data_IF_184933995398
#
_entry.id   IF_184933995398
#
_cell.length_a   1.000
_cell.length_b   1.000
_cell.length_c   1.000
_cell.angle_alpha   90.00
_cell.angle_beta   90.00
_cell.angle_gamma   90.00
#
_symmetry.space_group_name_H-M   'P 1'
#
loop_
_entity.id
_entity.type
_entity.pdbx_description
1 polymer ?
#
# COMPACT_ATOMS: atom_id res chain seq x y z
N UNK A 1 -44.40 -12.88 -19.54
CA UNK A 1 -42.67 -12.87 -19.71
C UNK A 1 -42.25 -14.27 -18.24
N UNK A 2 -41.84 -15.19 -18.83
CA UNK A 2 -41.17 -16.28 -17.73
C UNK A 2 -40.27 -16.06 -17.05
N UNK A 3 -40.38 -16.05 -15.34
CA UNK A 3 -39.25 -15.56 -14.48
C UNK A 3 -37.46 -16.59 -15.10
N UNK A 4 -37.79 -17.25 -16.11
CA UNK A 4 -36.54 -17.96 -16.13
C UNK A 4 -35.93 -16.91 -17.69
N UNK A 5 -36.34 -16.10 -18.37
CA UNK A 5 -35.95 -15.38 -18.91
C UNK A 5 -35.65 -13.81 -18.10
N UNK A 6 -35.97 -13.50 -17.13
CA UNK A 6 -35.44 -12.53 -16.15
C UNK A 6 -34.52 -12.74 -15.49
N UNK A 7 -34.16 -14.10 -15.20
CA UNK A 7 -32.98 -14.78 -14.74
C UNK A 7 -31.65 -14.98 -15.45
N UNK A 8 -31.67 -14.98 -17.09
CA UNK A 8 -30.92 -15.12 -18.22
C UNK A 8 -30.38 -13.97 -18.24
N UNK A 9 -31.36 -13.15 -18.56
CA UNK A 9 -30.79 -11.28 -18.98
C UNK A 9 -30.15 -10.92 -17.49
N UNK A 10 -30.44 -10.96 -16.25
CA UNK A 10 -29.82 -10.50 -15.14
C UNK A 10 -28.70 -11.68 -15.31
N UNK A 11 -28.47 -12.57 -15.62
CA UNK A 11 -26.88 -13.22 -15.15
C UNK A 11 -26.22 -13.26 -16.20
N UNK A 12 -26.61 -12.50 -17.77
CA UNK A 12 -25.95 -12.38 -19.06
C UNK A 12 -25.30 -10.82 -18.73
N UNK A 13 -25.97 -10.20 -18.00
CA UNK A 13 -25.75 -8.51 -17.50
C UNK A 13 -24.29 -8.61 -16.35
N UNK A 14 -24.40 -9.51 -15.56
CA UNK A 14 -23.35 -9.24 -14.28
C UNK A 14 -22.58 -10.18 -15.25
N UNK A 15 -22.12 -10.97 -16.13
CA UNK A 15 -21.49 -11.52 -17.01
C UNK A 15 -20.50 -10.77 -17.78
N UNK A 16 -21.41 -10.16 -18.95
CA UNK A 16 -20.86 -8.63 -19.53
C UNK A 16 -20.06 -7.81 -18.65
N UNK A 17 -20.99 -7.30 -17.29
CA UNK A 17 -20.04 -6.42 -16.75
C UNK A 17 -19.07 -6.97 -15.80
N UNK A 18 -18.54 -8.12 -15.59
CA UNK A 18 -17.48 -8.93 -14.87
C UNK A 18 -15.99 -8.97 -16.24
N UNK A 19 -16.79 -9.33 -17.24
CA UNK A 19 -16.01 -9.27 -18.54
C UNK A 19 -14.84 -7.94 -19.01
N UNK A 20 -16.02 -6.48 -18.56
CA UNK A 20 -15.72 -5.54 -19.12
C UNK A 20 -14.65 -4.92 -17.83
N UNK A 21 -14.75 -5.13 -16.90
CA UNK A 21 -14.01 -4.80 -15.65
C UNK A 21 -12.74 -5.44 -16.26
N UNK A 22 -12.56 -6.77 -16.02
CA UNK A 22 -11.53 -7.65 -16.43
C UNK A 22 -10.74 -7.19 -17.57
N UNK A 23 -11.50 -6.77 -18.75
CA UNK A 23 -10.73 -6.41 -19.75
C UNK A 23 -9.84 -4.82 -19.49
N UNK A 24 -10.32 -3.84 -18.67
CA UNK A 24 -10.09 -2.92 -18.62
C UNK A 24 -8.91 -3.29 -17.41
N UNK A 25 -8.67 -3.68 -16.19
CA UNK A 25 -7.68 -4.40 -15.63
C UNK A 25 -6.44 -4.83 -16.29
N UNK A 26 -6.91 -5.98 -17.51
CA UNK A 26 -5.62 -6.27 -18.04
C UNK A 26 -5.08 -4.77 -18.78
N UNK A 27 -5.88 -4.34 -19.41
CA UNK A 27 -5.05 -2.74 -20.04
C UNK A 27 -4.82 -2.46 -19.67
N UNK A 28 -4.83 -1.81 -18.17
CA UNK A 28 -4.18 -1.07 -17.45
C UNK A 28 -2.85 -1.63 -16.57
N UNK A 29 -3.00 -3.03 -16.43
CA UNK A 29 -1.77 -3.90 -15.94
C UNK A 29 -0.90 -4.10 -17.21
N UNK A 30 -1.17 -4.15 -18.24
CA UNK A 30 -0.07 -4.29 -19.72
C UNK A 30 0.04 -2.71 -19.55
N UNK A 31 -0.49 -1.38 -19.93
CA UNK A 31 -0.06 -0.58 -19.95
C UNK A 31 0.99 0.02 -19.05
N UNK A 32 0.78 -0.35 -17.25
CA UNK A 32 1.80 0.09 -16.82
C UNK A 32 2.78 -0.63 -16.70
N UNK A 33 3.13 -2.35 -17.12
CA UNK A 33 3.96 -2.72 -17.45
C UNK A 33 4.29 -1.75 -18.72
N UNK A 34 4.41 -1.63 -19.56
CA UNK A 34 4.78 -1.21 -20.94
C UNK A 34 5.50 0.34 -20.52
N UNK A 35 4.31 1.15 -19.96
CA UNK A 35 5.18 2.18 -19.34
C UNK A 35 6.35 2.42 -18.24
N UNK A 36 6.20 1.21 -17.45
CA UNK A 36 7.35 1.11 -16.93
C UNK A 36 8.41 0.47 -17.38
N UNK A 37 8.49 -0.73 -18.27
CA UNK A 37 10.16 -0.91 -18.83
C UNK A 37 10.22 0.15 -19.78
N UNK A 38 9.76 1.46 -20.73
CA UNK A 38 10.30 2.12 -20.88
C UNK A 38 11.32 3.11 -19.93
N UNK A 39 10.31 2.95 -18.78
CA UNK A 39 11.25 3.99 -17.82
C UNK A 39 12.37 3.02 -16.88
N UNK A 40 12.64 1.94 -17.37
CA UNK A 40 13.98 1.25 -17.40
C UNK A 40 13.84 0.07 -16.16
N UNK A 41 12.27 0.31 -15.21
CA UNK A 41 12.10 -0.89 -14.44
C UNK A 41 11.88 -2.33 -15.14
N UNK A 42 12.06 -3.15 -14.17
CA UNK A 42 11.67 -4.71 -14.52
C UNK A 42 10.08 -4.80 -14.41
N UNK A 43 9.42 -5.50 -15.20
CA UNK A 43 7.72 -5.61 -14.98
C UNK A 43 8.05 -7.51 -13.99
N UNK A 44 7.29 -7.39 -13.25
CA UNK A 44 7.09 -8.18 -12.66
C UNK A 44 6.10 -9.40 -13.07
N UNK A 45 6.53 -10.61 -12.93
CA UNK A 45 5.34 -11.96 -13.89
C UNK A 45 4.27 -11.72 -12.90
N UNK A 46 3.66 -12.88 -13.30
CA UNK A 46 2.20 -13.25 -12.85
C UNK A 46 2.47 -14.67 -12.31
N UNK A 47 2.43 -14.68 -11.08
CA UNK A 47 2.58 -15.64 -10.04
C UNK A 47 3.79 -15.51 -9.55
N UNK A 48 4.73 -14.44 -9.74
CA UNK A 48 6.31 -14.18 -9.36
C UNK A 48 5.84 -14.08 -7.80
N UNK A 49 6.74 -14.33 -7.11
CA UNK A 49 6.73 -13.82 -5.67
C UNK A 49 7.71 -12.52 -5.65
N UNK A 50 6.87 -11.55 -4.60
CA UNK A 50 7.37 -10.22 -4.50
C UNK A 50 7.57 -10.53 -2.67
N UNK A 51 8.97 -9.89 -2.40
CA UNK A 51 9.20 -10.01 -0.86
C UNK A 51 8.81 -8.60 -0.94
N UNK A 52 7.44 -8.18 0.11
CA UNK A 52 6.94 -6.85 0.75
C UNK A 52 7.10 -7.26 2.31
N UNK A 53 7.01 -6.46 2.76
CA UNK A 53 7.30 -6.24 4.58
C UNK A 53 5.68 -6.13 5.13
N UNK A 54 5.38 -6.80 5.91
CA UNK A 54 4.16 -7.08 6.73
C UNK A 54 3.86 -5.77 7.26
N UNK A 55 3.42 -4.69 6.27
CA UNK A 55 2.55 -3.42 7.29
C UNK A 55 1.07 -3.00 6.87
N UNK A 56 0.26 -2.60 7.47
CA UNK A 56 -0.95 -2.24 7.58
C UNK A 56 -1.78 -2.60 6.41
N UNK A 57 -1.40 -1.87 5.45
CA UNK A 57 -1.86 -2.17 3.79
C UNK A 57 -2.25 -3.78 3.37
N UNK A 58 -1.16 -4.33 3.76
CA UNK A 58 -0.47 -5.78 3.29
C UNK A 58 -1.17 -6.94 4.43
N UNK A 59 -1.51 -6.42 5.54
CA UNK A 59 -1.74 -7.57 7.07
C UNK A 59 -3.16 -7.91 6.35
N UNK A 60 -3.98 -7.34 5.78
CA UNK A 60 -5.18 -7.71 5.75
C UNK A 60 -5.74 -9.14 4.63
N UNK A 61 -6.83 -9.55 5.00
CA UNK A 61 -7.33 -10.57 4.17
C UNK A 61 -8.07 -10.45 3.01
N UNK A 62 -7.53 -10.88 1.76
CA UNK A 62 -8.45 -10.46 0.38
C UNK A 62 -8.18 -9.58 -0.23
N UNK A 63 -6.46 -8.89 0.47
CA UNK A 63 -5.42 -8.16 -0.58
C UNK A 63 -4.74 -8.53 -1.63
N UNK A 64 -5.11 -8.33 -2.47
CA UNK A 64 -4.11 -8.60 -4.44
C UNK A 64 -3.04 -7.54 -4.63
N UNK A 65 -1.78 -8.09 -4.74
CA UNK A 65 -1.32 -7.26 -5.40
C UNK A 65 -1.47 -7.67 -7.26
N UNK A 66 -1.66 -6.25 -8.18
CA UNK A 66 -2.19 -6.39 -9.35
C UNK A 66 -0.38 -6.23 -10.18
N UNK A 67 -0.35 -5.53 -11.42
CA UNK A 67 0.74 -5.07 -11.79
C UNK A 67 1.82 -4.59 -10.86
N UNK A 68 3.12 -5.08 -11.13
CA UNK A 68 4.07 -4.75 -10.28
C UNK A 68 5.36 -3.71 -11.39
N UNK A 69 5.83 -3.45 -10.73
CA UNK A 69 7.65 -3.00 -11.46
C UNK A 69 8.43 -3.03 -10.48
N UNK A 70 9.26 -3.28 -10.28
CA UNK A 70 10.69 -3.36 -10.12
C UNK A 70 11.81 -2.80 -10.52
N UNK A 71 12.81 -1.82 -9.24
CA UNK A 71 13.97 -1.49 -10.12
C UNK A 71 14.59 -0.11 -9.01
N UNK A 72 15.34 0.99 -9.81
CA UNK A 72 15.70 2.02 -9.23
C UNK A 72 15.32 3.25 -10.05
N UNK A 73 14.70 4.08 -9.33
CA UNK A 73 14.30 5.28 -10.09
C UNK A 73 15.41 6.29 -9.14
N UNK A 74 15.67 7.34 -9.98
CA UNK A 74 16.65 8.53 -9.77
C UNK A 74 17.73 8.14 -8.30
N UNK A 75 18.46 6.62 -8.30
CA UNK A 75 19.33 5.95 -7.56
C UNK A 75 18.63 5.32 -6.57
N UNK A 76 17.48 5.53 -6.00
CA UNK A 76 16.77 4.43 -5.30
C UNK A 76 16.06 3.19 -5.42
N UNK A 77 16.50 2.49 -4.71
CA UNK A 77 15.49 1.06 -5.01
C UNK A 77 14.59 1.24 -4.74
N UNK A 78 13.16 1.11 -5.21
CA UNK A 78 11.82 1.25 -5.77
C UNK A 78 10.79 -0.76 -6.22
N UNK A 79 9.96 -0.53 -5.04
CA UNK A 79 9.11 -1.63 -5.89
C UNK A 79 7.24 -0.72 -6.11
N UNK A 80 6.80 -0.85 -7.36
CA UNK A 80 5.75 0.15 -7.65
C UNK A 80 4.74 -0.90 -8.06
N UNK A 81 3.66 -0.86 -7.22
CA UNK A 81 2.60 -1.80 -7.52
C UNK A 81 1.05 -1.32 -7.67
N UNK A 82 0.36 -2.11 -8.27
CA UNK A 82 -1.19 -1.99 -8.00
C UNK A 82 -1.72 -2.54 -7.00
N UNK A 83 -2.72 -1.78 -5.65
CA UNK A 83 -2.69 -3.01 -4.64
C UNK A 83 -4.76 -2.89 -4.78
N UNK A 84 -5.41 -3.97 -5.03
CA UNK A 84 -6.79 -4.16 -4.93
C UNK A 84 -7.37 -4.78 -3.58
N UNK A 85 -7.97 -4.20 -3.04
CA UNK A 85 -8.56 -4.40 -1.62
C UNK A 85 -10.02 -4.20 -1.16
N UNK A 86 -10.52 -4.92 -0.26
CA UNK A 86 -11.57 -4.83 0.07
C UNK A 86 -11.65 -3.20 1.36
N UNK A 87 -12.88 -3.09 0.84
CA UNK A 87 -13.54 -1.34 1.31
C UNK A 87 -15.19 -1.41 1.42
N UNK A 88 -15.73 -1.92 3.17
CA UNK A 88 -16.85 -2.28 3.45
C UNK A 88 -17.40 -3.26 2.24
N UNK A 89 -18.44 -2.71 1.31
CA UNK A 89 -19.29 -3.90 0.31
C UNK A 89 -18.25 -3.64 -1.03
N UNK A 90 -17.38 -2.72 -1.43
CA UNK A 90 -16.54 -2.59 -2.68
C UNK A 90 -14.95 -2.82 -2.57
N UNK A 91 -14.70 -3.10 -3.50
CA UNK A 91 -13.13 -2.95 -3.93
C UNK A 91 -12.76 -1.44 -3.99
N UNK A 92 -11.27 -1.35 -3.16
CA UNK A 92 -10.98 -0.30 -3.49
C UNK A 92 -9.46 -0.91 -4.32
N UNK A 93 -9.18 0.02 -5.17
CA UNK A 93 -7.66 0.39 -5.74
C UNK A 93 -7.02 1.34 -5.90
N UNK A 94 -5.36 1.01 -5.47
CA UNK A 94 -4.58 2.06 -5.03
C UNK A 94 -3.01 1.71 -5.79
N UNK A 95 -2.45 2.60 -6.58
CA UNK A 95 -0.79 2.17 -6.95
C UNK A 95 -0.18 2.35 -5.54
N UNK A 96 0.69 2.02 -4.86
CA UNK A 96 1.49 2.14 -3.72
C UNK A 96 2.94 2.11 -4.33
N UNK A 97 3.86 2.93 -4.03
CA UNK A 97 5.11 3.27 -4.29
C UNK A 97 6.04 2.84 -3.14
N UNK A 98 6.91 1.75 -3.02
CA UNK A 98 7.79 1.38 -1.87
C UNK A 98 9.28 2.05 -1.80
N UNK A 99 9.91 2.99 -1.39
CA UNK A 99 10.76 2.73 -1.47
C UNK A 99 11.54 1.67 -0.21
N UNK A 100 13.16 0.92 -0.27
CA UNK A 100 13.67 0.25 -0.18
C UNK A 100 14.61 0.95 0.62
N UNK A 101 15.14 1.21 1.68
CA UNK A 101 15.85 1.51 2.61
C UNK A 101 16.95 1.09 2.06
N UNK A 102 18.51 1.59 2.27
CA UNK A 102 19.48 0.68 2.65
C UNK A 102 19.61 -0.51 3.52
N UNK A 103 18.78 0.14 5.20
CA UNK A 103 19.29 -0.50 6.43
C UNK A 103 17.21 -0.69 6.83
N UNK A 104 17.06 -1.83 7.36
CA UNK A 104 16.31 -1.79 8.41
C UNK A 104 16.42 -1.11 9.21
N UNK A 105 15.62 0.06 9.46
CA UNK A 105 15.25 1.50 10.67
C UNK A 105 13.93 1.81 10.36
N UNK A 106 13.35 1.16 10.04
CA UNK A 106 11.55 1.81 10.15
C UNK A 106 11.00 0.75 11.55
N UNK A 107 10.47 0.75 12.28
CA UNK A 107 9.50 0.02 13.25
C UNK A 107 8.30 0.26 12.50
N UNK A 108 7.42 -1.03 12.99
CA UNK A 108 5.91 -0.90 12.02
C UNK A 108 5.44 0.33 12.50
N UNK A 109 5.04 1.03 11.35
CA UNK A 109 3.84 2.07 11.75
C UNK A 109 2.82 2.65 10.21
N UNK A 110 2.14 2.93 10.45
CA UNK A 110 0.87 3.33 9.57
C UNK A 110 0.22 5.10 9.93
N UNK A 111 0.49 6.00 8.90
CA UNK A 111 -0.22 7.20 9.22
C UNK A 111 -0.76 7.60 7.54
N UNK A 112 -2.03 7.40 8.04
CA UNK A 112 -3.24 7.27 7.14
C UNK A 112 -3.89 8.44 6.99
N UNK A 113 -4.38 9.73 5.95
CA UNK A 113 -5.23 10.45 6.27
C UNK A 113 -6.36 10.21 6.48
N UNK A 114 -7.29 10.18 7.16
CA UNK A 114 -8.69 10.55 7.24
C UNK A 114 -9.19 11.14 5.92
N UNK A 115 -10.36 10.49 5.67
CA UNK A 115 -11.05 11.20 4.45
C UNK A 115 -12.66 10.25 5.02
N UNK A 116 -13.59 11.15 5.17
CA UNK A 116 -14.72 11.28 5.49
C UNK A 116 -15.98 10.48 4.31
N UNK A 117 -15.37 10.39 3.04
CA UNK A 117 -16.04 9.37 2.12
C UNK A 117 -15.69 8.42 1.66
N UNK A 118 -14.12 8.08 2.16
CA UNK A 118 -13.35 6.65 1.99
C UNK A 118 -13.95 5.83 3.24
N UNK A 119 -13.96 4.70 2.71
CA UNK A 119 -14.09 3.17 3.95
C UNK A 119 -13.13 3.82 4.87
N UNK A 120 -13.21 3.65 6.21
CA UNK A 120 -12.21 4.04 7.34
C UNK A 120 -11.99 2.37 7.49
N UNK A 121 -10.78 1.96 7.47
CA UNK A 121 -9.81 0.60 8.04
C UNK A 121 -10.08 0.41 9.46
N UNK A 122 -11.34 -0.44 9.50
CA UNK A 122 -11.85 -1.41 10.59
C UNK A 122 -11.28 -1.92 11.65
N UNK A 123 -9.87 -2.40 11.23
CA UNK A 123 -9.42 -2.92 12.08
C UNK A 123 -9.10 -1.70 13.42
N UNK A 124 -9.02 -1.53 14.00
CA UNK A 124 -8.94 -0.90 15.69
C UNK A 124 -7.25 -0.43 15.61
N UNK A 125 -6.79 0.25 15.27
CA UNK A 125 -5.37 0.43 15.48
C UNK A 125 -5.56 0.84 17.03
N UNK A 126 -5.13 -0.19 17.85
CA UNK A 126 -5.10 0.07 19.13
C UNK A 126 -5.05 1.67 19.22
N UNK A 127 -5.42 2.18 20.27
CA UNK A 127 -5.20 3.95 20.42
C UNK A 127 -3.74 3.83 21.55
N UNK A 128 -3.05 4.47 20.47
CA UNK A 128 -1.41 4.89 21.15
C UNK A 128 -1.75 5.74 22.07
N UNK A 129 -1.31 5.83 23.22
CA UNK A 129 -1.24 6.17 24.81
C UNK A 129 -0.36 7.65 24.13
N UNK A 130 0.36 7.80 23.58
CA UNK A 130 1.50 8.52 23.25
C UNK A 130 1.45 9.09 21.45
N UNK A 131 -0.06 9.34 21.07
CA UNK A 131 -0.27 10.03 19.55
C UNK A 131 0.39 11.27 19.28
N UNK A 132 0.65 12.04 18.41
CA UNK A 132 1.69 13.10 18.01
C UNK A 132 0.21 14.20 17.55
N UNK A 133 0.72 15.07 18.59
CA UNK A 133 -0.35 15.98 19.01
C UNK A 133 -1.02 16.56 17.31
N UNK A 134 0.19 16.99 16.72
CA UNK A 134 -0.03 17.43 15.61
C UNK A 134 -1.37 16.48 14.65
N UNK A 135 -1.48 15.26 14.47
CA UNK A 135 -2.29 14.29 13.61
C UNK A 135 -3.11 13.74 14.43
N UNK A 136 -3.97 13.77 15.75
CA UNK A 136 -4.70 13.20 16.31
C UNK A 136 -5.89 13.29 15.30
N UNK A 137 -6.34 14.65 15.17
CA UNK A 137 -7.69 14.96 14.33
C UNK A 137 -8.01 14.37 13.32
N UNK A 138 -6.98 14.29 12.06
CA UNK A 138 -6.60 13.86 10.62
C UNK A 138 -6.28 12.84 10.50
N UNK A 139 -5.68 12.42 10.82
CA UNK A 139 -5.15 11.08 10.59
C UNK A 139 -5.87 9.62 11.53
N UNK A 140 -5.56 8.46 10.72
CA UNK A 140 -5.29 7.44 11.45
C UNK A 140 -3.93 6.61 11.67
N UNK A 141 -3.70 6.68 12.57
CA UNK A 141 -1.92 6.31 13.59
C UNK A 141 -2.44 4.52 13.95
N UNK A 142 -1.42 4.33 13.60
CA UNK A 142 -1.02 2.82 13.86
C UNK A 142 0.51 2.40 14.39
N UNK A 143 0.86 2.53 15.16
CA UNK A 143 2.07 1.91 15.98
C UNK A 143 2.06 0.97 16.67
N UNK A 144 2.00 -0.25 16.56
CA UNK A 144 1.43 -1.95 17.37
C UNK A 144 2.48 -1.59 18.48
N UNK A 145 4.00 -1.25 18.31
CA UNK A 145 5.01 -1.17 19.79
C UNK A 145 4.81 0.20 20.39
N UNK A 146 3.66 1.04 19.61
CA UNK A 146 4.27 2.36 20.43
C UNK A 146 5.01 3.59 20.15
N UNK A 147 5.87 2.80 19.02
CA UNK A 147 7.35 3.55 18.38
C UNK A 147 7.05 4.63 17.04
N UNK A 148 7.30 5.38 17.15
CA UNK A 148 6.94 6.44 15.99
C UNK A 148 8.35 6.32 15.89
N UNK A 149 8.45 6.66 14.11
CA UNK A 149 9.29 6.74 13.52
C UNK A 149 10.00 8.38 13.39
N UNK A 150 9.17 8.85 13.79
CA UNK A 150 8.95 10.71 13.90
C UNK A 150 8.08 11.37 14.96
N UNK A 151 9.06 12.68 15.18
CA UNK A 151 8.59 13.45 16.28
C UNK A 151 7.93 14.87 15.56
N UNK A 152 7.80 15.86 16.03
CA UNK A 152 6.84 16.94 15.99
C UNK A 152 7.03 17.41 14.27
N UNK A 153 8.45 17.78 13.85
CA UNK A 153 8.71 18.59 12.60
C UNK A 153 7.73 17.39 11.41
N UNK A 154 7.95 16.28 11.74
CA UNK A 154 7.63 15.66 10.19
C UNK A 154 5.85 15.69 10.66
N UNK A 155 5.39 15.19 12.05
CA UNK A 155 4.13 15.00 12.52
C UNK A 155 3.44 16.24 12.05
N UNK A 156 3.83 17.27 11.83
CA UNK A 156 3.52 19.02 11.44
C UNK A 156 3.26 19.37 10.10
N UNK A 157 4.37 18.30 9.01
CA UNK A 157 4.79 18.52 7.79
C UNK A 157 3.51 17.23 6.96
N UNK A 158 3.23 16.02 7.54
CA UNK A 158 2.38 15.30 7.19
C UNK A 158 1.11 16.03 7.46
N UNK A 159 1.02 16.99 8.39
CA UNK A 159 -0.98 17.49 8.49
C UNK A 159 -0.84 19.02 7.67
N UNK A 160 0.29 19.03 7.05
CA UNK A 160 0.20 20.20 5.54
C UNK A 160 0.04 19.21 4.41
N UNK A 161 0.42 18.36 3.96
CA UNK A 161 0.51 17.80 3.10
C UNK A 161 -0.75 16.89 2.70
N UNK A 162 -1.16 16.16 3.74
CA UNK A 162 -2.84 15.68 3.82
C UNK A 162 -2.93 14.47 2.50
N UNK A 163 -1.60 14.50 1.59
CA UNK A 163 -2.24 14.21 0.32
C UNK A 163 -1.84 12.31 0.23
N UNK A 164 -0.89 11.86 0.89
CA UNK A 164 -0.20 10.53 0.99
C UNK A 164 -0.01 9.91 2.26
N UNK A 165 -0.66 8.95 2.28
CA UNK A 165 -0.84 7.97 3.40
C UNK A 165 1.02 7.37 3.33
N UNK A 166 1.35 6.71 4.22
CA UNK A 166 2.72 6.48 4.63
C UNK A 166 2.83 4.98 5.83
N UNK A 167 3.36 3.99 5.31
CA UNK A 167 3.45 2.81 6.34
C UNK A 167 4.93 2.55 6.42
N UNK A 168 5.46 1.11 6.93
CA UNK A 168 6.61 1.24 7.10
C UNK A 168 7.18 0.27 8.15
N UNK A 169 7.93 -0.91 7.68
CA UNK A 169 8.25 -1.56 8.88
C UNK A 169 9.66 -2.45 7.85
N UNK A 170 10.91 -2.44 9.26
CA UNK A 170 12.62 -2.53 8.49
C UNK A 170 13.14 -1.85 7.79
N UNK A 171 13.30 -2.56 6.16
CA UNK A 171 13.54 -1.43 5.48
C UNK A 171 12.86 -1.22 4.15
N UNK A 172 11.38 -1.45 4.91
CA UNK A 172 10.23 -0.84 3.57
C UNK A 172 9.37 0.47 3.83
N UNK A 173 9.56 1.26 3.29
CA UNK A 173 8.63 3.00 3.09
C UNK A 173 7.56 2.83 2.43
N UNK A 174 6.29 2.75 2.69
CA UNK A 174 5.51 2.56 1.09
C UNK A 174 4.54 3.97 1.50
N UNK A 175 4.03 4.22 0.35
CA UNK A 175 3.56 5.42 0.25
C UNK A 175 2.38 5.26 -0.74
N UNK A 176 1.18 6.08 -0.52
CA UNK A 176 0.42 5.51 -1.87
C UNK A 176 -1.21 6.95 -1.22
N UNK A 177 -1.52 6.92 -2.27
CA UNK A 177 -2.93 7.54 -1.91
C UNK A 177 -4.27 6.99 -2.04
N UNK A 178 -4.83 6.88 -0.89
CA UNK A 178 -6.38 6.41 -0.59
C UNK A 178 -7.06 6.13 -2.13
N UNK A 179 -7.22 4.98 -2.33
CA UNK A 179 -8.30 5.03 -3.26
C UNK A 179 -7.49 5.35 -4.94
N UNK A 180 -6.71 5.93 -4.76
CA UNK A 180 -6.36 6.15 -5.98
C UNK A 180 -4.98 5.86 -6.77
N UNK A 181 -5.63 5.65 -7.79
CA UNK A 181 -4.27 4.93 -8.90
C UNK A 181 -3.65 6.00 -9.80
N UNK A 182 -1.82 5.68 -9.83
CA UNK A 182 -1.11 6.01 -10.68
C UNK A 182 -1.86 6.26 -12.23
N UNK A 183 -1.72 7.54 -12.83
CA UNK A 183 -1.85 7.59 -14.39
C UNK A 183 -0.90 6.95 -15.31
N UNK A 184 -1.13 6.08 -16.11
CA UNK A 184 0.15 5.01 -16.38
C UNK A 184 0.52 6.11 -17.11
N UNK A 185 0.21 7.28 -18.25
CA UNK A 185 0.48 8.56 -19.18
C UNK A 185 1.52 9.29 -18.45
N UNK A 186 1.34 9.37 -16.83
CA UNK A 186 2.31 10.31 -16.33
C UNK A 186 2.96 9.75 -15.01
N UNK A 187 3.03 8.55 -15.36
CA UNK A 187 3.69 7.84 -14.19
C UNK A 187 4.84 8.07 -13.90
N UNK A 188 5.62 8.49 -14.68
CA UNK A 188 7.38 9.31 -13.85
C UNK A 188 6.87 10.32 -12.74
N UNK A 189 6.14 11.47 -13.51
CA UNK A 189 5.40 12.50 -12.53
C UNK A 189 4.99 12.27 -11.25
N UNK A 190 3.92 11.34 -11.48
CA UNK A 190 3.70 10.26 -9.95
C UNK A 190 4.85 9.99 -8.98
N UNK A 191 5.72 9.07 -9.91
CA UNK A 191 6.76 8.82 -9.41
C UNK A 191 7.88 9.64 -9.03
N UNK A 192 8.16 10.80 -9.30
CA UNK A 192 8.78 12.04 -8.81
C UNK A 192 8.37 12.22 -7.45
N UNK A 193 6.83 12.29 -7.80
CA UNK A 193 6.40 13.37 -6.37
C UNK A 193 6.35 12.02 -5.47
N UNK A 194 6.08 10.95 -5.83
CA UNK A 194 5.58 9.74 -4.73
C UNK A 194 7.74 9.77 -4.01
N UNK A 195 8.62 9.49 -4.79
CA UNK A 195 9.83 9.82 -4.06
C UNK A 195 10.52 10.66 -3.71
N UNK A 196 10.04 11.82 -4.15
CA UNK A 196 10.26 13.66 -2.97
C UNK A 196 9.57 13.09 -1.57
N UNK A 197 8.23 13.15 -1.58
CA UNK A 197 7.61 12.68 -0.22
C UNK A 197 8.34 11.49 0.53
N UNK A 198 8.70 10.19 -0.78
CA UNK A 198 9.66 8.74 0.84
C UNK A 198 10.68 9.71 1.24
N UNK A 199 11.28 10.53 0.55
CA UNK A 199 13.17 11.41 0.87
C UNK A 199 12.56 11.89 1.70
N UNK A 200 11.42 12.59 1.65
CA UNK A 200 11.61 13.87 2.72
C UNK A 200 11.36 13.29 4.32
N UNK A 201 10.36 12.22 4.27
CA UNK A 201 10.29 11.49 5.58
C UNK A 201 11.62 10.46 5.72
N UNK A 202 11.67 9.61 4.74
CA UNK A 202 13.02 8.98 5.47
C UNK A 202 14.56 9.39 5.79
N UNK A 203 14.81 10.77 4.91
CA UNK A 203 15.83 11.42 5.80
C UNK A 203 15.77 11.59 7.51
N UNK A 204 14.66 12.57 7.43
CA UNK A 204 14.15 13.22 8.93
C UNK A 204 13.91 11.50 9.98
N UNK A 205 13.99 10.29 9.73
CA UNK A 205 13.74 9.80 10.34
C UNK A 205 15.14 9.17 10.63
N UNK A 206 15.11 9.23 12.34
CA UNK A 206 16.41 8.60 12.30
C UNK A 206 17.15 7.42 11.79
N UNK A 207 18.41 7.11 11.47
CA UNK A 207 19.08 5.70 11.33
C UNK A 207 18.89 4.78 13.02
N UNK A 208 18.11 5.00 13.88
CA UNK A 208 17.82 4.18 15.16
C UNK A 208 17.58 2.87 14.23
N UNK A 209 18.43 1.50 15.11
CA UNK A 209 18.02 -0.14 15.31
C UNK A 209 16.68 -0.12 15.80
N UNK A 210 16.30 -0.38 15.45
CA UNK A 210 14.52 -0.88 16.10
C UNK A 210 14.75 -2.76 16.14
N UNK A 211 15.82 -2.83 16.72
CA UNK A 211 16.51 -4.05 16.84
C UNK A 211 15.12 -5.12 17.86
N UNK A 212 14.92 -6.19 17.03
CA UNK A 212 13.95 -6.84 17.06
C UNK A 212 13.98 -7.35 18.70
N UNK A 213 12.69 -7.74 19.37
CA UNK A 213 12.48 -8.25 20.84
C UNK A 213 12.93 -9.74 20.59
N UNK A 214 13.51 -10.48 21.11
CA UNK A 214 13.45 -11.71 21.14
C UNK A 214 12.17 -12.09 22.39
N UNK A 215 11.55 -13.10 21.59
CA UNK A 215 10.18 -13.87 21.74
C UNK A 215 10.63 -14.66 22.83
N UNK A 216 10.85 -13.75 24.50
CA UNK A 216 10.05 -15.07 25.45
C UNK A 216 9.13 -15.04 25.76
N UNK A 217 8.80 -16.07 25.73
CA UNK A 217 7.08 -16.99 26.24
C UNK A 217 6.23 -16.62 26.61
N UNK A 218 5.03 -16.74 25.55
CA UNK A 218 4.14 -17.13 25.43
C UNK A 218 3.24 -17.67 24.27
N UNK A 219 2.98 -19.31 24.45
CA UNK A 219 2.50 -19.87 23.79
C UNK A 219 1.25 -19.69 22.78
N UNK A 220 1.22 -19.36 21.64
CA UNK A 220 -0.08 -19.02 21.24
C UNK A 220 -0.60 -17.66 20.50
N UNK A 221 0.37 -18.16 19.00
CA UNK A 221 0.10 -17.08 18.00
C UNK A 221 0.30 -15.94 17.55
N UNK A 222 0.60 -15.20 16.34
CA UNK A 222 1.47 -14.10 15.84
C UNK A 222 3.16 -13.94 16.17
N UNK A 223 4.30 -14.89 16.23
CA UNK A 223 5.62 -14.62 16.24
C UNK A 223 5.85 -14.81 14.64
N UNK A 224 6.36 -13.80 14.10
CA UNK A 224 7.22 -13.88 13.00
C UNK A 224 7.46 -12.69 12.54
N UNK A 225 8.94 -12.34 11.97
CA UNK A 225 9.49 -11.17 11.44
C UNK A 225 9.03 -11.58 9.52
N UNK A 226 7.59 -11.32 8.97
CA UNK A 226 6.47 -11.66 8.16
C UNK A 226 7.30 -11.03 7.18
N UNK A 227 8.25 -10.94 6.06
CA UNK A 227 8.16 -10.77 5.06
C UNK A 227 7.53 -11.49 4.15
N UNK A 228 6.22 -10.99 3.63
CA UNK A 228 4.90 -12.13 3.17
C UNK A 228 5.61 -12.31 1.67
N UNK A 229 5.25 -13.32 1.06
CA UNK A 229 5.37 -13.21 -0.25
C UNK A 229 4.02 -13.27 -1.01
N UNK A 230 3.51 -12.51 -1.10
CA UNK A 230 2.79 -11.88 -2.67
C UNK A 230 3.09 -12.66 -3.47
N UNK A 231 1.80 -13.12 -4.21
CA UNK A 231 1.57 -13.75 -5.75
C UNK A 231 1.50 -12.47 -6.43
N UNK A 232 1.90 -11.93 -7.29
CA UNK A 232 1.31 -11.14 -8.42
C UNK A 232 0.54 -11.95 -8.99
N UNK A 233 -1.30 -11.11 -8.97
CA UNK A 233 -2.56 -11.78 -9.66
C UNK A 233 -3.27 -10.74 -10.13
N UNK A 234 -3.19 -10.95 -11.25
CA UNK A 234 -4.61 -10.29 -12.36
C UNK A 234 -6.13 -10.68 -11.66
N UNK A 235 -6.12 -11.11 -11.25
CA UNK A 235 -7.70 -11.59 -10.57
C UNK A 235 -8.00 -10.35 -10.05
N UNK A 236 -9.23 -9.65 -10.20
CA UNK A 236 -10.26 -9.52 -9.31
C UNK A 236 -11.25 -10.42 -8.73
#
# INVERSE_FOLDING_TARGET
>A
MSFLWILLIGTAAIAATLMLVQGWERRRARLLKEVGTALGFRAVEKNEPLAVPSVEIMRKRGRIIGAALEGTWKGERVLVFDLSYPAGKSISQTTVFMLRLSEPRLPEFAAIPKNIWLYTPTVDLPRVETRPGALKSHWLLYAPEGQWPFGLEIAEWLEESRKWSFEGRGSGLFLYRRSKRAPTKTLHTWLDEALAEALKFARRVPARRFDSFVDEGEEETYAHTRTFRFKVSFRI
#
